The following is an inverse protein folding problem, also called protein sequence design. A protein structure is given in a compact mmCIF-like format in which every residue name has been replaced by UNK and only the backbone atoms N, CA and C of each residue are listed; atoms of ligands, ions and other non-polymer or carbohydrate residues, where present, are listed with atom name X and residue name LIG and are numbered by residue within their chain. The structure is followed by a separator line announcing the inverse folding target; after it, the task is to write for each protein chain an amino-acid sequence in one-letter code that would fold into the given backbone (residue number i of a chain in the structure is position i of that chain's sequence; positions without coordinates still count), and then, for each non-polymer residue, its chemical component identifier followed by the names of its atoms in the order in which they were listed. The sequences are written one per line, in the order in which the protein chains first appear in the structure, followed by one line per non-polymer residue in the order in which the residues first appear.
data_IF_025003974741
#
_entry.id   IF_025003974741
#
_cell.length_a   1.000
_cell.length_b   1.000
_cell.length_c   1.000
_cell.angle_alpha   90.00
_cell.angle_beta   90.00
_cell.angle_gamma   90.00
#
_symmetry.space_group_name_H-M   'P 1'
#
loop_
_entity.id
_entity.type
_entity.pdbx_description
1 polymer ?
#
# COMPACT_ATOMS: atom_id res chain seq x y z
N UNK A 1 -25.10 17.56 8.08
CA UNK A 1 -24.10 16.81 6.60
C UNK A 1 -23.12 16.64 7.32
N UNK A 2 -22.84 14.80 7.45
CA UNK A 2 -21.76 14.25 7.73
C UNK A 2 -19.77 14.80 6.87
N UNK A 3 -19.01 15.33 7.20
CA UNK A 3 -18.03 15.82 6.80
C UNK A 3 -17.25 14.60 6.02
N UNK A 4 -17.03 14.36 4.67
CA UNK A 4 -16.43 13.47 4.16
C UNK A 4 -15.33 12.73 5.03
N UNK A 5 -15.12 11.81 4.73
CA UNK A 5 -13.56 11.09 5.42
C UNK A 5 -12.49 11.22 4.23
N UNK A 6 -11.35 11.49 4.50
CA UNK A 6 -10.49 11.82 3.69
C UNK A 6 -9.07 11.01 3.46
N UNK A 7 -9.50 9.81 2.61
CA UNK A 7 -8.06 9.03 2.43
C UNK A 7 -7.47 9.35 1.52
N UNK A 8 -6.28 9.51 2.13
CA UNK A 8 -5.53 9.35 1.09
C UNK A 8 -4.10 8.05 0.92
N UNK A 9 -4.11 7.43 -0.26
CA UNK A 9 -3.17 5.74 -0.79
C UNK A 9 -1.71 6.70 -1.05
N UNK A 10 -1.23 6.28 -0.38
CA UNK A 10 0.53 6.25 -0.88
C UNK A 10 1.16 5.08 -0.94
N UNK A 11 2.38 5.33 -1.62
CA UNK A 11 2.44 4.00 -2.53
C UNK A 11 3.28 3.90 -4.24
N UNK A 12 2.84 2.58 -4.18
CA UNK A 12 4.00 2.59 -6.05
C UNK A 12 2.75 2.05 -7.01
N UNK A 13 2.91 1.11 -8.04
CA UNK A 13 2.60 0.49 -8.19
C UNK A 13 1.06 -0.67 -7.82
N UNK A 14 1.34 -1.16 -7.20
CA UNK A 14 0.19 -1.79 -6.13
C UNK A 14 -0.62 -1.05 -5.84
N UNK A 15 -0.19 0.75 -5.63
CA UNK A 15 -1.18 1.43 -5.01
C UNK A 15 -1.96 2.14 -5.86
N UNK A 16 -1.18 2.22 -7.02
CA UNK A 16 -2.17 3.27 -8.16
C UNK A 16 -3.02 2.16 -9.07
N UNK A 17 -2.99 0.72 -8.63
CA UNK A 17 -3.15 -0.31 -9.40
C UNK A 17 -2.76 -0.48 -10.82
N UNK A 18 -1.44 -0.70 -11.14
CA UNK A 18 -0.81 -0.95 -12.15
C UNK A 18 -1.39 -2.32 -13.02
N UNK A 19 -1.78 -2.79 -14.27
CA UNK A 19 -2.03 -3.61 -14.46
C UNK A 19 -3.26 -3.68 -14.66
N UNK A 20 -4.25 -2.92 -14.11
CA UNK A 20 -5.67 -2.44 -14.30
C UNK A 20 -5.86 -1.27 -14.83
N UNK A 21 -7.37 -0.70 -14.74
CA UNK A 21 -7.97 0.60 -14.76
C UNK A 21 -7.90 1.41 -13.20
N UNK A 22 -7.68 3.09 -13.16
CA UNK A 22 -7.66 3.08 -11.80
C UNK A 22 -9.23 2.87 -10.77
N UNK A 23 -9.89 2.95 -11.47
CA UNK A 23 -11.24 2.69 -11.01
C UNK A 23 -11.25 0.90 -9.84
N UNK A 24 -10.53 0.26 -10.62
CA UNK A 24 -10.40 -1.21 -10.13
C UNK A 24 -9.19 -1.41 -9.12
N UNK A 25 -8.18 -0.40 -9.01
CA UNK A 25 -7.15 0.26 -7.48
C UNK A 25 -7.77 -0.15 -6.57
N UNK A 26 -6.84 -1.43 -5.32
CA UNK A 26 -7.38 -1.91 -4.44
C UNK A 26 -8.07 -0.27 -3.41
N UNK A 27 -7.67 0.81 -3.75
CA UNK A 27 -8.37 2.39 -2.65
C UNK A 27 -9.07 2.31 -3.52
N UNK A 28 -9.69 2.66 -4.79
CA UNK A 28 -11.00 3.12 -5.20
C UNK A 28 -11.74 2.23 -5.16
N UNK A 29 -11.79 0.37 -5.57
CA UNK A 29 -12.70 -0.17 -4.81
C UNK A 29 -13.09 -0.65 -3.28
N UNK A 30 -12.04 0.01 -2.15
CA UNK A 30 -12.33 0.04 -1.02
C UNK A 30 -13.14 1.55 -0.72
N UNK A 31 -12.91 2.39 -1.30
CA UNK A 31 -14.06 3.56 -1.28
C UNK A 31 -15.34 3.27 -1.91
N UNK A 32 -15.67 2.09 -2.88
CA UNK A 32 -17.19 2.53 -3.92
C UNK A 32 -17.64 1.33 -2.60
N UNK A 33 -17.08 0.21 -2.18
CA UNK A 33 -17.04 -0.48 -0.83
C UNK A 33 -17.70 0.23 0.43
N UNK A 34 -17.20 1.09 0.36
CA UNK A 34 -17.53 2.06 1.68
C UNK A 34 -18.95 3.17 1.76
N UNK A 35 -19.12 3.51 0.55
CA UNK A 35 -19.76 4.36 0.13
C UNK A 35 -20.82 3.60 -0.42
N UNK A 36 -21.48 2.60 -1.04
CA UNK A 36 -22.56 1.21 -0.56
C UNK A 36 -22.88 1.07 0.97
N UNK A 37 -21.85 1.26 1.56
CA UNK A 37 -22.51 1.17 3.03
C UNK A 37 -22.92 2.59 3.96
N UNK A 38 -23.00 3.41 3.18
CA UNK A 38 -23.41 4.70 3.16
C UNK A 38 -22.44 6.09 3.75
N UNK A 39 -21.12 5.65 3.70
CA UNK A 39 -20.06 6.35 4.18
C UNK A 39 -19.78 7.44 2.88
N UNK A 40 -19.81 8.62 3.65
CA UNK A 40 -19.00 9.82 2.22
C UNK A 40 -17.82 9.21 2.68
N UNK A 41 -16.65 9.03 1.75
CA UNK A 41 -15.27 9.37 1.13
C UNK A 41 -14.54 9.97 0.23
N UNK A 42 -14.10 10.79 0.16
CA UNK A 42 -13.04 11.57 -0.74
C UNK A 42 -11.67 10.92 -1.17
N UNK A 43 -11.26 10.26 -2.34
CA UNK A 43 -9.88 9.34 -2.23
C UNK A 43 -9.09 10.72 -2.97
N UNK A 44 -7.73 10.51 -2.41
CA UNK A 44 -6.60 10.87 -3.57
C UNK A 44 -5.72 9.56 -3.19
N UNK A 45 -5.20 9.39 -4.65
CA UNK A 45 -4.51 8.11 -4.75
C UNK A 45 -3.14 8.74 -5.80
N UNK A 46 -2.39 9.46 -5.07
CA UNK A 46 -1.23 9.72 -5.94
C UNK A 46 -0.04 9.02 -6.25
N UNK A 47 0.18 7.87 -5.84
CA UNK A 47 0.66 6.49 -6.12
C UNK A 47 1.28 6.45 -7.79
N UNK A 48 2.48 6.27 -7.90
CA UNK A 48 2.72 6.26 -9.15
C UNK A 48 4.20 4.95 -9.42
N UNK A 49 3.68 4.42 -10.76
CA UNK A 49 4.81 2.83 -10.92
C UNK A 49 5.94 3.13 -11.07
N UNK A 50 6.72 2.38 -10.34
CA UNK A 50 8.38 2.11 -10.06
C UNK A 50 8.47 2.77 -9.10
N UNK A 51 7.80 4.12 -8.47
CA UNK A 51 7.95 4.90 -6.63
C UNK A 51 9.18 3.67 -5.93
N UNK A 52 9.97 3.69 -5.39
CA UNK A 52 10.62 3.67 -4.28
C UNK A 52 10.17 4.80 -2.72
N UNK A 53 10.61 4.01 -2.09
CA UNK A 53 10.33 5.29 -0.51
C UNK A 53 10.99 6.42 -1.13
N UNK A 54 12.36 6.54 -1.36
CA UNK A 54 12.42 8.05 -1.56
C UNK A 54 11.96 8.72 -2.47
N UNK A 55 11.07 8.37 -3.52
CA UNK A 55 9.95 8.92 -4.62
C UNK A 55 8.93 9.02 -3.51
N UNK A 56 8.24 8.39 -3.37
CA UNK A 56 7.14 8.91 -1.83
C UNK A 56 7.75 9.93 -0.92
N UNK A 57 8.84 9.78 -0.15
CA UNK A 57 8.86 11.09 0.50
C UNK A 57 8.71 12.38 -0.06
N UNK A 58 9.49 12.47 -1.58
CA UNK A 58 9.52 13.73 -1.91
C UNK A 58 8.46 14.16 -3.08
N UNK A 59 7.68 13.60 -3.54
CA UNK A 59 6.24 13.32 -4.53
C UNK A 59 5.19 13.52 -3.60
N UNK A 60 5.21 12.03 -2.81
CA UNK A 60 3.81 12.13 -2.37
C UNK A 60 3.43 12.66 -0.86
N UNK A 61 4.67 13.03 -0.33
CA UNK A 61 4.09 13.53 1.53
C UNK A 61 3.75 14.82 1.16
N UNK A 62 4.27 15.68 0.50
CA UNK A 62 4.33 16.81 0.27
C UNK A 62 2.79 17.21 0.03
N UNK A 63 2.04 16.05 -0.06
CA UNK A 63 -0.02 16.23 -0.08
C UNK A 63 -0.22 16.05 0.76
N UNK A 64 0.22 15.84 2.40
CA UNK A 64 -0.53 15.13 3.31
C UNK A 64 -1.16 16.23 3.73
N UNK A 65 0.03 17.24 4.00
CA UNK A 65 -0.53 18.78 4.83
C UNK A 65 -1.77 19.48 3.81
N UNK A 66 -1.30 19.33 2.34
CA UNK A 66 -3.04 20.20 1.53
C UNK A 66 -3.76 19.65 1.75
N UNK A 67 -3.88 17.88 1.19
CA UNK A 67 -4.86 17.09 1.52
C UNK A 67 -5.82 17.19 3.00
N UNK A 68 -5.17 17.21 3.86
CA UNK A 68 -5.41 17.02 5.40
C UNK A 68 -6.42 15.61 5.25
N UNK A 69 -5.71 14.69 5.06
CA UNK A 69 -6.35 13.01 5.39
C UNK A 69 -6.87 12.85 6.86
N UNK A 70 -7.72 12.37 6.50
CA UNK A 70 -8.67 11.72 8.10
C UNK A 70 -8.05 10.05 7.93
N UNK A 71 -7.71 9.06 6.78
CA UNK A 71 -7.29 8.31 6.68
C UNK A 71 -6.31 7.94 5.65
N UNK A 72 -4.48 7.71 5.81
CA UNK A 72 -3.80 7.10 5.26
C UNK A 72 -3.43 5.86 5.06
N UNK A 73 -3.37 5.30 4.27
CA UNK A 73 -2.69 4.17 4.02
C UNK A 73 -1.15 4.50 3.29
N UNK A 74 -0.37 3.22 3.57
CA UNK A 74 1.22 2.91 2.77
C UNK A 74 1.39 1.94 2.50
N UNK A 75 1.23 1.68 1.14
CA UNK A 75 2.42 0.35 0.47
C UNK A 75 3.25 0.85 -0.19
N UNK A 76 4.49 0.29 -0.15
CA UNK A 76 5.81 0.83 -0.66
C UNK A 76 7.33 0.19 -0.36
N UNK A 77 7.81 -0.24 -1.06
CA UNK A 77 8.93 -1.20 -0.77
C UNK A 77 9.48 -1.91 -1.69
N UNK A 78 8.37 -2.43 -3.05
CA UNK A 78 8.93 -3.46 -4.02
C UNK A 78 10.45 -2.90 -4.94
N UNK A 79 10.46 -1.78 -5.38
CA UNK A 79 11.00 -0.75 -6.27
C UNK A 79 12.38 -0.59 -5.53
N UNK A 80 12.34 -0.54 -4.05
CA UNK A 80 13.31 -0.57 -3.18
C UNK A 80 14.07 -1.82 -3.51
N UNK A 81 13.53 -2.98 -3.15
CA UNK A 81 13.80 -4.15 -3.56
C UNK A 81 14.73 -4.60 -5.00
N UNK A 82 14.03 -3.97 -6.10
CA UNK A 82 14.60 -3.88 -7.18
C UNK A 82 16.04 -3.25 -7.35
N UNK A 83 15.68 -2.19 -7.26
CA UNK A 83 16.80 -0.71 -7.23
C UNK A 83 18.35 -1.15 -5.88
N UNK A 84 17.46 -2.35 -5.05
CA UNK A 84 19.23 -3.04 -4.19
C UNK A 84 19.35 -1.86 -3.11
N UNK A 85 18.19 -1.55 -2.64
CA UNK A 85 17.94 -0.88 -1.45
C UNK A 85 18.53 -2.05 -0.21
N UNK A 86 19.61 -1.03 0.63
CA UNK A 86 20.27 -2.03 1.88
C UNK A 86 18.68 -1.93 2.85
N UNK A 87 18.68 -2.70 4.26
CA UNK A 87 17.37 -2.91 5.16
C UNK A 87 17.57 -1.55 5.79
N UNK A 88 18.77 -1.51 6.35
CA UNK A 88 18.90 -0.11 7.18
C UNK A 88 18.43 1.09 6.27
N UNK A 89 18.63 1.22 5.17
CA UNK A 89 18.02 2.22 4.40
C UNK A 89 16.58 2.62 4.09
N UNK A 90 16.13 1.37 3.60
CA UNK A 90 14.83 1.44 3.78
C UNK A 90 14.16 1.45 5.14
N UNK A 91 14.47 1.05 6.39
CA UNK A 91 14.18 1.36 7.59
C UNK A 91 14.01 2.47 7.97
N UNK A 92 15.16 3.56 7.81
CA UNK A 92 15.15 4.66 7.33
C UNK A 92 13.85 5.63 7.75
N UNK A 93 14.05 5.01 5.69
CA UNK A 93 13.08 5.81 4.96
C UNK A 93 11.38 5.82 5.58
N UNK A 94 11.12 4.12 5.66
CA UNK A 94 9.59 3.85 6.26
C UNK A 94 9.64 4.42 7.66
N UNK A 95 10.48 4.66 8.36
CA UNK A 95 10.56 5.37 9.67
C UNK A 95 9.72 6.81 9.61
N UNK A 96 10.79 7.46 8.66
CA UNK A 96 10.49 8.99 8.08
C UNK A 96 9.29 9.37 7.22
N UNK A 97 8.61 8.19 6.37
CA UNK A 97 7.44 8.34 6.18
C UNK A 97 6.34 8.14 6.99
N UNK A 98 6.16 7.42 8.17
CA UNK A 98 5.72 7.56 9.12
C UNK A 98 5.48 9.01 9.82
N UNK A 99 6.71 9.51 10.91
CA UNK A 99 7.27 10.50 10.88
C UNK A 99 6.73 11.76 10.62
N UNK A 100 6.60 11.89 9.39
CA UNK A 100 6.47 12.41 8.46
C UNK A 100 4.52 12.88 8.67
N UNK A 101 3.89 11.47 7.97
CA UNK A 101 2.53 11.60 8.12
C UNK A 101 1.95 12.25 9.89
N UNK A 102 2.26 11.52 10.56
CA UNK A 102 2.20 12.41 12.07
C UNK A 102 2.67 13.53 12.16
N UNK A 103 3.80 14.70 11.83
CA UNK A 103 3.60 15.81 11.75
C UNK A 103 2.75 16.58 11.01
N UNK A 104 2.70 15.84 9.97
CA UNK A 104 1.73 16.82 8.59
C UNK A 104 0.25 15.98 9.13
N UNK A 105 -0.39 15.45 9.33
CA UNK A 105 -1.72 14.98 9.75
C UNK A 105 -1.72 14.06 11.39
N UNK A 106 -1.77 14.75 12.18
CA UNK A 106 -1.70 14.05 13.65
C UNK A 106 -3.08 13.28 13.86
N UNK A 107 -3.87 13.93 13.73
CA UNK A 107 -5.42 13.44 13.96
C UNK A 107 -5.76 11.77 12.70
N UNK A 108 -4.63 11.79 11.79
CA UNK A 108 -4.90 11.05 10.80
C UNK A 108 -4.81 9.49 11.07
N UNK A 109 -5.52 9.07 10.80
CA UNK A 109 -5.40 7.06 11.21
C UNK A 109 -4.73 6.87 10.08
N UNK A 110 -3.53 6.12 10.15
CA UNK A 110 -2.81 5.26 9.13
C UNK A 110 -2.55 3.63 9.33
N UNK A 111 -2.72 3.41 8.16
CA UNK A 111 -2.34 1.81 7.99
C UNK A 111 -1.47 1.74 7.07
N UNK A 112 -0.46 0.59 7.68
CA UNK A 112 0.31 0.39 6.57
C UNK A 112 0.28 -1.46 6.47
N UNK A 113 0.08 -1.43 4.83
CA UNK A 113 0.82 -2.73 4.15
C UNK A 113 1.55 -3.61 3.91
N UNK A 114 1.45 -4.90 3.92
CA UNK A 114 2.87 -5.30 3.34
C UNK A 114 2.80 -5.58 1.79
N UNK A 115 3.78 -5.00 1.10
CA UNK A 115 3.58 -5.29 -0.01
C UNK A 115 3.40 -6.72 -0.53
N UNK A 116 2.74 -7.26 -1.97
CA UNK A 116 2.57 -8.36 -2.10
C UNK A 116 4.29 -9.72 -2.36
N UNK A 117 3.71 -11.08 -2.37
CA UNK A 117 4.76 -11.92 -2.80
C UNK A 117 5.00 -11.91 -4.64
N UNK A 118 5.36 -10.79 -5.28
CA UNK A 118 5.69 -10.59 -6.72
C UNK A 118 6.65 -11.92 -7.05
N UNK A 119 7.49 -12.16 -6.14
CA UNK A 119 8.46 -13.11 -6.70
C UNK A 119 7.52 -14.66 -6.99
N UNK A 120 6.54 -14.74 -6.84
CA UNK A 120 5.57 -15.79 -7.52
C UNK A 120 4.43 -15.44 -9.19
N UNK A 121 4.52 -14.05 -9.46
CA UNK A 121 4.92 -13.55 -10.87
C UNK A 121 5.27 -14.12 -11.59
N UNK A 122 5.00 -14.50 -12.43
CA UNK A 122 5.37 -15.03 -14.19
C UNK A 122 6.63 -14.65 -13.98
N UNK A 123 6.66 -12.99 -14.36
CA UNK A 123 7.98 -12.04 -14.43
C UNK A 123 8.36 -11.97 -13.33
N UNK A 124 8.40 -12.47 -12.20
CA UNK A 124 9.24 -12.56 -10.98
C UNK A 124 10.90 -13.15 -11.27
N UNK A 125 10.90 -13.93 -11.91
CA UNK A 125 12.35 -14.52 -12.64
C UNK A 125 12.77 -13.32 -13.05
N UNK A 126 12.43 -12.28 -13.71
CA UNK A 126 13.01 -11.20 -14.48
C UNK A 126 14.16 -10.76 -13.35
N UNK A 127 13.89 -10.53 -11.99
CA UNK A 127 14.67 -10.02 -11.42
C UNK A 127 15.26 -10.63 -10.65
N UNK A 128 15.68 -12.09 -10.91
CA UNK A 128 16.81 -12.79 -10.28
C UNK A 128 16.75 -13.65 -9.49
N UNK A 129 16.99 -14.27 -8.30
CA UNK A 129 16.85 -15.59 -7.97
C UNK A 129 15.48 -15.94 -7.11
N UNK A 130 14.51 -16.24 -7.49
CA UNK A 130 13.39 -16.23 -6.78
C UNK A 130 13.27 -16.60 -5.83
N UNK A 131 13.87 -17.57 -5.07
CA UNK A 131 13.85 -17.80 -3.92
C UNK A 131 14.67 -16.54 -2.80
N UNK A 132 15.47 -15.92 -3.30
CA UNK A 132 16.53 -14.81 -2.69
C UNK A 132 15.50 -13.43 -2.53
N UNK A 133 14.36 -13.20 -3.66
CA UNK A 133 13.44 -12.34 -3.85
C UNK A 133 12.35 -12.62 -2.48
N UNK A 134 11.55 -13.59 -2.79
CA UNK A 134 10.68 -14.13 -1.96
C UNK A 134 11.29 -13.78 0.00
N UNK A 135 12.39 -14.16 0.18
CA UNK A 135 12.95 -13.71 1.29
C UNK A 135 13.42 -12.19 1.46
N UNK A 136 13.59 -11.52 0.76
CA UNK A 136 13.95 -9.90 0.87
C UNK A 136 12.60 -9.59 0.69
N UNK A 137 11.59 -9.87 0.07
CA UNK A 137 9.90 -9.63 0.62
C UNK A 137 9.68 -9.42 1.58
N UNK A 138 9.47 -10.35 2.49
CA UNK A 138 9.41 -11.23 3.86
C UNK A 138 9.84 -10.39 4.51
N UNK A 139 11.67 -9.98 4.41
CA UNK A 139 12.15 -9.60 5.32
C UNK A 139 11.30 -7.92 5.27
N UNK A 140 11.46 -6.88 4.11
CA UNK A 140 11.22 -5.50 3.89
C UNK A 140 9.40 -5.47 4.61
N UNK A 141 8.77 -6.57 4.51
CA UNK A 141 7.44 -6.69 4.74
C UNK A 141 7.33 -6.20 6.92
N UNK A 142 8.45 -7.11 7.07
CA UNK A 142 8.79 -7.33 8.84
C UNK A 142 9.40 -5.64 8.86
N UNK A 143 9.85 -5.33 8.17
CA UNK A 143 10.85 -3.73 8.25
C UNK A 143 9.75 -2.66 8.76
N UNK A 144 9.11 -3.10 7.58
CA UNK A 144 7.49 -1.68 7.51
C UNK A 144 6.73 -2.63 8.44
N UNK A 145 6.57 -3.52 8.83
CA UNK A 145 5.40 -3.07 9.85
C UNK A 145 6.27 -2.71 11.59
N UNK A 146 6.99 -3.54 11.53
CA UNK A 146 8.29 -3.08 12.90
C UNK A 146 7.88 -1.44 12.92
N UNK A 147 8.58 -0.77 11.92
CA UNK A 147 8.36 0.71 12.09
C UNK A 147 6.87 1.58 12.11
N UNK A 148 6.12 0.72 11.68
CA UNK A 148 4.70 1.00 10.67
C UNK A 148 4.17 0.81 12.96
N UNK A 149 4.68 0.16 13.70
CA UNK A 149 4.38 0.14 15.13
C UNK A 149 4.96 0.62 16.07
N UNK A 150 6.04 1.08 16.09
CA UNK A 150 6.67 2.05 16.55
C UNK A 150 6.30 3.26 16.56
N UNK A 151 5.51 4.05 15.13
CA UNK A 151 4.33 5.13 14.85
C UNK A 151 3.29 4.67 14.85
N UNK A 152 2.53 4.29 16.17
CA UNK A 152 1.34 4.34 16.49
C UNK A 152 0.21 3.78 15.21
N UNK A 153 0.88 3.06 13.97
CA UNK A 153 0.19 3.04 12.89
C UNK A 153 -0.29 1.43 13.11
N UNK A 154 -1.26 1.17 11.83
CA UNK A 154 -2.05 0.01 12.55
C UNK A 154 -1.61 -1.18 10.72
N UNK A 155 -0.74 -2.41 11.49
CA UNK A 155 -0.70 -2.80 10.39
C UNK A 155 -1.24 -4.02 9.80
N UNK A 156 -1.84 -4.04 8.84
CA UNK A 156 -3.24 -4.89 8.67
C UNK A 156 -2.38 -5.96 7.50
N UNK A 157 -1.76 -7.28 8.33
CA UNK A 157 -1.54 -8.01 7.40
C UNK A 157 -2.10 -8.67 6.15
N UNK A 158 -1.90 -8.37 5.07
CA UNK A 158 -2.74 -8.83 3.80
C UNK A 158 -2.21 -10.05 3.39
N UNK A 159 -0.10 -10.18 3.42
CA UNK A 159 0.50 -10.77 3.06
C UNK A 159 0.26 -12.29 3.12
N UNK A 160 -0.89 -13.23 3.73
CA UNK A 160 -1.25 -14.58 3.53
C UNK A 160 -2.21 -14.74 2.45
N UNK A 161 -3.08 -13.60 2.21
CA UNK A 161 -4.09 -13.36 1.39
C UNK A 161 -3.20 -13.60 -0.46
N UNK A 162 -2.01 -12.21 -0.27
CA UNK A 162 -1.47 -12.16 -1.66
C UNK A 162 -0.74 -13.48 -1.96
N UNK A 163 -0.28 -13.74 -0.97
CA UNK A 163 0.40 -14.95 -1.20
C UNK A 163 -0.44 -16.34 -2.02
N UNK A 164 -1.56 -16.21 -1.92
CA UNK A 164 -2.44 -17.27 -2.30
C UNK A 164 -2.63 -16.96 -3.53
N UNK A 165 -3.17 -15.86 -3.82
CA UNK A 165 -3.63 -14.88 -4.76
C UNK A 165 -2.37 -14.83 -5.58
N UNK A 166 -1.30 -15.45 -5.23
CA UNK A 166 0.04 -15.57 -6.33
C UNK A 166 0.32 -16.81 -7.27
N UNK A 167 -0.57 -17.47 -5.48
CA UNK A 167 -0.48 -19.44 -6.17
C UNK A 167 -1.27 -19.81 -6.60
N UNK A 168 -2.53 -19.18 -6.99
CA UNK A 168 -3.50 -19.16 -7.99
C UNK A 168 -3.21 -18.42 -8.92
N UNK A 169 -2.26 -17.39 -9.27
CA UNK A 169 -1.90 -17.05 -10.68
C UNK A 169 -3.19 -15.84 -10.70
N UNK A 170 -3.17 -15.30 -9.81
CA UNK A 170 -4.04 -13.91 -10.46
C UNK A 170 -3.28 -12.75 -10.86
N UNK A 171 -2.83 -13.00 -11.93
CA UNK A 171 -1.76 -11.60 -12.34
C UNK A 171 -2.65 -11.11 -13.28
N UNK A 172 -1.94 -9.85 -13.68
CA UNK A 172 -2.61 -8.91 -14.81
C UNK A 172 -2.09 -9.62 -15.76
N UNK A 173 -2.41 -8.79 -17.04
CA UNK A 173 -1.40 -9.33 -18.22
C UNK A 173 -0.22 -9.19 -18.21
N UNK A 174 0.15 -8.15 -17.50
CA UNK A 174 2.10 -7.85 -17.65
C UNK A 174 2.17 -9.06 -16.81
N UNK A 175 2.02 -10.22 -15.89
CA UNK A 175 2.27 -10.95 -15.47
C UNK A 175 3.12 -10.34 -14.27
N UNK A 176 2.85 -9.77 -13.57
CA UNK A 176 3.78 -8.61 -12.53
C UNK A 176 2.83 -8.88 -11.43
N UNK A 177 1.80 -7.51 -11.95
CA UNK A 177 1.07 -7.06 -10.93
C UNK A 177 -0.14 -7.87 -9.89
N UNK A 178 -0.81 -7.68 -9.12
CA UNK A 178 -2.38 -8.22 -9.67
C UNK A 178 -3.17 -7.74 -10.25
N UNK A 179 -4.07 -9.02 -10.63
CA UNK A 179 -5.03 -8.25 -11.35
C UNK A 179 -6.59 -7.91 -10.56
N UNK A 180 -7.17 -7.25 -11.56
CA UNK A 180 -8.40 -6.75 -10.86
C UNK A 180 -9.06 -7.19 -9.83
N UNK A 181 -9.79 -8.37 -9.91
CA UNK A 181 -10.03 -9.34 -8.96
C UNK A 181 -9.53 -9.63 -7.40
N UNK A 182 -7.75 -9.31 -7.63
CA UNK A 182 -7.32 -9.77 -6.50
C UNK A 182 -6.69 -8.44 -5.73
N UNK A 183 -6.78 -7.14 -6.47
CA UNK A 183 -6.68 -5.87 -6.07
C UNK A 183 -8.79 -5.64 -5.02
N UNK A 184 -9.23 -6.19 -5.79
CA UNK A 184 -10.88 -6.43 -5.26
C UNK A 184 -11.13 -6.77 -3.39
N UNK A 185 -10.29 -8.49 -3.70
CA UNK A 185 -10.33 -9.02 -2.69
C UNK A 185 -9.30 -8.20 -1.49
N UNK A 186 -8.21 -7.37 -1.79
CA UNK A 186 -7.90 -6.69 -0.83
C UNK A 186 -8.68 -5.55 -0.12
N UNK A 187 -9.29 -4.89 -1.04
CA UNK A 187 -10.37 -3.78 -0.99
C UNK A 187 -11.50 -4.73 0.15
N UNK A 188 -11.66 -5.23 0.22
CA UNK A 188 -13.04 -6.60 0.78
C UNK A 188 -12.55 -6.26 2.24
N UNK A 189 -10.94 -6.89 2.19
CA UNK A 189 -10.70 -7.58 3.65
C UNK A 189 -10.13 -6.33 4.22
N UNK A 190 -9.38 -5.11 3.66
CA UNK A 190 -9.42 -3.94 3.97
C UNK A 190 -11.07 -3.32 4.78
N UNK A 191 -11.91 -3.01 3.81
CA UNK A 191 -13.44 -2.61 4.36
C UNK A 191 -13.87 -3.53 5.59
N UNK A 192 -13.74 -4.61 5.94
CA UNK A 192 -13.64 -5.55 7.38
C UNK A 192 -13.20 -5.06 8.46
N UNK A 193 -11.81 -4.34 7.95
CA UNK A 193 -10.71 -4.30 8.84
C UNK A 193 -10.36 -2.39 9.49
N UNK A 194 -10.96 -2.23 8.59
CA UNK A 194 -10.97 -0.55 8.95
C UNK A 194 -11.94 -0.29 9.14
N UNK A 195 -12.12 -0.26 10.62
CA UNK A 195 -13.32 0.70 10.59
C UNK A 195 -13.70 2.33 10.72
N UNK A 196 -15.13 2.44 10.44
CA UNK A 196 -15.35 3.94 10.07
C UNK A 196 -14.98 5.01 11.54
N UNK A 197 -14.54 6.15 10.91
CA UNK A 197 -13.51 6.85 12.23
C UNK A 197 -14.89 7.00 12.89
N UNK A 198 -15.33 6.69 14.44
CA UNK A 198 -16.30 7.30 14.97
C UNK A 198 -16.13 8.73 15.10
N UNK A 199 -17.17 9.24 15.42
CA UNK A 199 -17.69 10.82 14.74
C UNK A 199 -16.74 12.19 16.40
#
# INVERSE_FOLDING_TARGET
MTIPERFLALGDSFTIGTGTTPDRSFPAVLVRIWTERGRSVVLSNPAVNGYTTDDLINDELPLVASFRPTLVSVLIGANDIVRGSKEDLYRRRVAAIHQRIADDAPDARVVALPQPDWSLAPAGSGFGDVPAIARTIERFNEIARDEAQQADASWIDLFPLMREQGRKKMFASDGLHPSAEAYAEWARALATTVSASSP
#
